data_IF_392063192486
#
_entry.id   IF_392063192486
#
_cell.length_a   1.000
_cell.length_b   1.000
_cell.length_c   1.000
_cell.angle_alpha   90.00
_cell.angle_beta   90.00
_cell.angle_gamma   90.00
#
_symmetry.space_group_name_H-M   'P 1'
#
loop_
_entity.id
_entity.type
_entity.pdbx_description
1 polymer ?
#
# COMPACT_ATOMS: atom_id res chain seq x y z
N UNK A 1 -20.55 9.06 13.64
CA UNK A 1 -19.75 9.03 14.43
C UNK A 1 -19.72 7.68 13.99
N UNK A 2 -18.08 7.00 13.97
CA UNK A 2 -17.49 5.79 13.42
C UNK A 2 -18.03 4.90 14.45
N UNK A 3 -18.35 3.40 13.87
CA UNK A 3 -19.00 2.47 14.35
C UNK A 3 -18.19 1.78 15.28
N UNK A 4 -16.89 2.17 14.97
CA UNK A 4 -15.63 1.31 16.06
C UNK A 4 -15.48 1.97 17.08
N UNK A 5 -15.72 3.76 17.60
CA UNK A 5 -15.67 4.91 18.52
C UNK A 5 -16.98 4.40 19.37
N UNK A 6 -18.05 3.52 18.68
CA UNK A 6 -19.51 3.63 19.19
C UNK A 6 -18.76 2.12 20.42
N UNK A 7 -18.37 1.14 19.64
CA UNK A 7 -18.21 -0.25 20.49
C UNK A 7 -17.52 -0.05 21.60
N UNK A 8 -16.23 0.87 21.22
CA UNK A 8 -15.03 1.57 22.67
C UNK A 8 -16.05 1.68 23.50
N UNK A 9 -16.80 2.72 23.15
CA UNK A 9 -17.76 3.36 24.18
C UNK A 9 -18.81 2.64 25.06
N UNK A 10 -19.40 1.86 24.29
CA UNK A 10 -19.88 0.56 25.02
C UNK A 10 -19.59 -0.15 25.60
N UNK A 11 -18.13 -0.70 25.06
CA UNK A 11 -17.05 -1.50 26.25
C UNK A 11 -16.92 -0.31 27.33
N UNK A 12 -16.60 0.55 27.26
CA UNK A 12 -15.87 1.25 28.43
C UNK A 12 -17.26 1.31 29.66
N UNK A 13 -18.68 1.56 28.86
CA UNK A 13 -19.74 1.53 29.83
C UNK A 13 -20.17 0.06 30.45
N UNK A 14 -19.94 -0.94 29.95
CA UNK A 14 -20.31 -2.08 30.17
C UNK A 14 -19.09 -2.24 31.48
N UNK A 15 -17.77 -2.18 31.35
CA UNK A 15 -16.76 -2.31 32.40
C UNK A 15 -17.09 -1.69 33.80
N UNK A 16 -17.81 -0.12 33.51
CA UNK A 16 -18.45 0.59 34.39
C UNK A 16 -20.01 -0.12 35.13
N UNK A 17 -20.69 -0.54 34.63
CA UNK A 17 -21.56 -1.22 34.78
C UNK A 17 -21.19 -2.35 35.76
N UNK A 18 -20.18 -3.20 35.27
CA UNK A 18 -19.84 -4.63 35.81
C UNK A 18 -19.00 -4.04 37.23
N UNK A 19 -18.53 -2.95 37.18
CA UNK A 19 -17.99 -2.67 38.48
C UNK A 19 -19.05 -1.87 39.44
N UNK A 20 -19.85 -1.46 39.06
CA UNK A 20 -21.28 -1.19 40.17
C UNK A 20 -21.96 -2.30 40.20
N UNK A 21 -21.49 -3.36 39.93
CA UNK A 21 -22.61 -4.43 39.95
C UNK A 21 -21.47 -5.70 41.03
N UNK A 22 -20.65 -5.27 40.81
CA UNK A 22 -19.82 -5.97 41.95
C UNK A 22 -19.58 -5.41 43.16
N UNK A 23 -19.96 -4.51 43.62
CA UNK A 23 -19.72 -3.46 44.54
C UNK A 23 -21.07 -3.54 45.22
N UNK A 24 -22.47 -3.87 44.43
CA UNK A 24 -23.61 -4.49 45.33
C UNK A 24 -23.62 -5.37 45.18
N UNK A 25 -22.71 -7.04 45.35
CA UNK A 25 -22.97 -8.15 45.45
C UNK A 25 -23.19 -9.08 44.23
N UNK A 26 -23.98 -7.71 43.11
CA UNK A 26 -24.49 -8.90 42.06
C UNK A 26 -23.25 -9.16 40.84
N UNK A 27 -22.88 -10.96 41.47
CA UNK A 27 -21.70 -11.57 40.54
C UNK A 27 -22.63 -11.98 39.20
N UNK A 28 -24.05 -12.56 38.80
CA UNK A 28 -24.64 -13.05 37.96
C UNK A 28 -24.76 -12.12 36.78
N UNK A 29 -24.50 -11.26 36.98
CA UNK A 29 -24.43 -9.49 35.69
C UNK A 29 -22.96 -9.17 35.45
N UNK A 30 -22.84 -8.97 36.93
CA UNK A 30 -21.50 -8.20 36.58
C UNK A 30 -20.24 -8.79 35.76
N UNK A 31 -19.75 -9.97 36.00
CA UNK A 31 -19.06 -10.96 35.82
C UNK A 31 -18.66 -10.98 33.86
N UNK A 32 -20.07 -11.54 33.56
CA UNK A 32 -20.49 -11.41 31.86
C UNK A 32 -20.23 -10.22 31.30
N UNK A 33 -20.75 -9.24 31.76
CA UNK A 33 -20.52 -7.69 31.35
C UNK A 33 -19.35 -7.22 30.97
N UNK A 34 -18.71 -7.82 32.29
CA UNK A 34 -17.19 -6.93 32.74
C UNK A 34 -16.06 -7.86 31.55
N UNK A 35 -16.50 -9.15 31.10
CA UNK A 35 -15.74 -10.39 30.46
C UNK A 35 -16.07 -9.37 29.09
N UNK A 36 -17.57 -8.78 28.18
CA UNK A 36 -18.00 -8.56 27.15
C UNK A 36 -17.10 -7.01 27.11
N UNK A 37 -17.11 -6.00 27.86
CA UNK A 37 -16.50 -5.12 27.76
C UNK A 37 -15.24 -5.08 27.43
N UNK A 38 -14.35 -5.60 28.03
CA UNK A 38 -13.24 -6.26 27.83
C UNK A 38 -13.04 -6.29 26.61
N UNK A 39 -13.58 -7.53 25.90
CA UNK A 39 -13.71 -8.13 24.63
C UNK A 39 -13.66 -7.01 23.47
N UNK A 40 -14.88 -6.32 23.64
CA UNK A 40 -15.03 -5.18 22.88
C UNK A 40 -14.14 -3.94 22.83
N UNK A 41 -13.62 -3.74 23.81
CA UNK A 41 -12.37 -2.64 24.14
C UNK A 41 -11.61 -3.42 23.46
N UNK A 42 -10.75 -4.32 23.54
CA UNK A 42 -9.76 -5.02 22.54
C UNK A 42 -9.91 -5.19 21.28
N UNK A 43 -11.41 -5.49 20.49
CA UNK A 43 -11.90 -5.74 19.03
C UNK A 43 -11.84 -3.32 18.75
N UNK A 44 -12.31 -3.16 19.52
CA UNK A 44 -12.07 -1.58 19.13
C UNK A 44 -11.19 -1.03 19.05
N UNK A 45 -10.51 -1.24 20.02
CA UNK A 45 -8.75 -0.80 20.12
C UNK A 45 -8.06 -1.11 18.56
N UNK A 46 -8.12 -3.07 18.43
CA UNK A 46 -7.26 -3.39 17.24
C UNK A 46 -7.76 -3.19 16.03
N UNK A 47 -9.28 -2.41 15.72
CA UNK A 47 -10.05 -2.37 14.70
C UNK A 47 -10.32 -1.03 14.34
N UNK A 48 -9.64 -0.36 15.50
CA UNK A 48 -9.63 0.97 15.33
C UNK A 48 -8.03 1.71 14.53
N UNK A 49 -8.11 2.90 13.73
CA UNK A 49 -7.07 3.51 13.49
C UNK A 49 -6.12 4.06 14.44
N UNK A 50 -6.45 3.56 15.93
CA UNK A 50 -6.06 4.75 17.07
C UNK A 50 -4.67 3.82 17.66
N UNK A 51 -4.61 2.07 17.28
CA UNK A 51 -3.61 1.15 17.36
C UNK A 51 -2.11 1.53 16.14
N UNK A 52 -1.58 2.47 15.70
CA UNK A 52 -0.15 2.54 15.44
C UNK A 52 -0.01 1.22 15.45
N UNK A 53 0.16 0.73 14.89
CA UNK A 53 0.80 -0.64 14.37
C UNK A 53 2.14 0.02 14.13
N UNK A 54 3.27 -0.78 15.16
CA UNK A 54 4.73 -0.83 14.27
C UNK A 54 4.46 -2.07 13.58
N UNK A 55 4.27 -1.24 12.10
CA UNK A 55 4.67 -2.30 10.95
C UNK A 55 6.12 -2.72 11.20
N UNK A 56 6.54 -3.50 11.39
CA UNK A 56 7.99 -3.68 11.52
C UNK A 56 8.77 -3.28 10.23
N UNK A 57 9.70 -2.19 10.26
CA UNK A 57 10.44 -1.56 9.48
C UNK A 57 10.42 -2.32 8.14
N UNK A 58 9.76 -2.54 7.48
CA UNK A 58 9.35 -3.65 5.65
C UNK A 58 10.92 -3.09 5.60
N UNK A 59 11.39 -4.04 5.54
CA UNK A 59 12.93 -4.54 4.83
C UNK A 59 12.66 -4.63 3.39
N UNK A 60 13.13 -3.80 2.63
CA UNK A 60 12.58 -3.75 1.24
C UNK A 60 14.07 -3.92 0.53
N UNK A 61 14.42 -4.73 -0.49
CA UNK A 61 15.43 -4.80 -0.98
C UNK A 61 15.16 -3.63 -1.75
N UNK A 62 17.04 -3.03 -2.69
CA UNK A 62 17.11 -2.05 -3.57
C UNK A 62 17.57 -2.65 -4.25
N UNK A 63 17.40 -2.37 -5.51
CA UNK A 63 17.97 -2.50 -6.85
C UNK A 63 19.36 -1.56 -7.25
N UNK A 64 20.29 -2.10 -8.24
CA UNK A 64 20.64 -0.96 -8.59
C UNK A 64 20.78 0.29 -8.48
N UNK A 65 21.34 1.81 -8.18
CA UNK A 65 21.04 3.03 -8.61
C UNK A 65 21.78 3.55 -9.93
N UNK A 66 21.20 3.93 -10.64
CA UNK A 66 22.04 5.44 -11.46
C UNK A 66 22.55 6.66 -10.56
N UNK A 67 23.63 7.19 -10.73
CA UNK A 67 24.19 7.87 -10.31
C UNK A 67 23.32 9.48 -10.71
N UNK A 68 23.04 10.09 -10.20
CA UNK A 68 22.25 11.47 -10.87
C UNK A 68 23.27 12.49 -11.02
N UNK A 69 23.91 13.21 -12.09
CA UNK A 69 24.93 14.02 -11.94
C UNK A 69 24.14 15.16 -13.07
N UNK A 70 23.95 16.59 -12.50
CA UNK A 70 23.23 17.36 -12.70
C UNK A 70 22.20 18.12 -12.66
N UNK A 71 21.08 18.99 -13.32
CA UNK A 71 19.61 19.32 -12.91
C UNK A 71 18.68 18.10 -13.18
N UNK A 72 18.03 18.02 -12.76
CA UNK A 72 16.57 17.15 -12.61
C UNK A 72 15.39 17.69 -13.48
N UNK A 73 15.22 17.57 -14.87
CA UNK A 73 14.68 18.36 -15.77
C UNK A 73 13.26 17.45 -15.85
N UNK A 74 12.66 16.14 -15.84
CA UNK A 74 12.10 14.93 -15.82
C UNK A 74 12.23 14.14 -15.06
N UNK A 75 10.83 13.34 -14.83
CA UNK A 75 10.71 12.43 -13.89
C UNK A 75 11.26 11.36 -14.48
N UNK A 76 12.22 10.25 -13.47
CA UNK A 76 13.16 9.15 -14.05
C UNK A 76 13.08 8.53 -12.88
N UNK A 77 13.17 6.81 -12.89
CA UNK A 77 13.39 5.60 -12.24
C UNK A 77 15.26 6.12 -12.34
N UNK A 78 15.41 5.99 -11.24
CA UNK A 78 17.12 5.51 -10.49
C UNK A 78 17.11 4.36 -10.00
N UNK A 79 16.32 3.59 -9.41
CA UNK A 79 16.29 2.39 -9.19
C UNK A 79 15.03 1.00 -9.26
N UNK A 80 15.07 -0.05 -9.84
CA UNK A 80 15.76 -0.44 -10.81
C UNK A 80 16.25 0.35 -11.95
N UNK A 81 17.64 -0.24 -12.41
CA UNK A 81 17.85 -0.14 -13.83
C UNK A 81 17.65 -0.88 -14.84
N UNK A 82 17.42 -0.41 -16.58
CA UNK A 82 17.09 -1.49 -17.33
C UNK A 82 17.63 -2.56 -17.32
N UNK A 83 17.19 -3.90 -17.64
CA UNK A 83 17.63 -5.55 -17.38
C UNK A 83 18.22 -5.70 -16.07
N UNK A 84 17.71 -5.16 -15.05
CA UNK A 84 17.97 -5.45 -13.67
C UNK A 84 17.27 -6.79 -13.20
N UNK A 85 17.72 -7.93 -12.52
CA UNK A 85 17.43 -8.68 -12.00
C UNK A 85 17.20 -8.77 -10.24
N UNK A 86 15.81 -8.42 -9.82
CA UNK A 86 15.07 -7.73 -8.49
C UNK A 86 14.48 -8.92 -7.54
N UNK A 87 14.56 -8.66 -6.83
CA UNK A 87 14.16 -9.35 -5.40
C UNK A 87 12.04 -9.43 -5.87
N UNK A 88 10.94 -10.10 -5.43
CA UNK A 88 9.88 -10.58 -5.41
C UNK A 88 9.34 -8.95 -4.61
N UNK A 89 10.17 -8.56 -3.78
CA UNK A 89 9.77 -7.11 -3.10
C UNK A 89 11.34 -6.00 -3.08
N UNK A 90 10.91 -4.91 -3.76
CA UNK A 90 11.82 -3.88 -3.83
C UNK A 90 11.14 -2.42 -3.83
N UNK A 91 11.84 -1.50 -3.05
CA UNK A 91 12.06 0.08 -3.37
C UNK A 91 12.05 0.53 -4.97
N UNK A 92 11.13 0.80 -5.37
CA UNK A 92 11.81 1.46 -6.91
C UNK A 92 11.48 2.94 -6.04
N UNK A 93 12.30 3.40 -6.93
CA UNK A 93 13.46 4.82 -6.30
C UNK A 93 13.37 5.66 -7.69
N UNK A 94 12.97 6.92 -8.00
CA UNK A 94 13.45 7.66 -8.65
C UNK A 94 13.70 9.16 -8.45
N UNK A 95 13.40 10.28 -8.97
CA UNK A 95 13.75 11.62 -9.45
C UNK A 95 12.78 12.25 -9.93
N UNK A 96 12.85 13.70 -9.70
CA UNK A 96 11.53 14.09 -10.35
C UNK A 96 11.67 15.76 -10.02
N UNK A 97 11.82 16.74 -11.36
CA UNK A 97 11.86 18.00 -10.97
C UNK A 97 10.86 19.22 -9.95
N UNK A 98 11.39 20.00 -9.00
CA UNK A 98 10.48 20.37 -7.62
C UNK A 98 9.35 21.03 -8.28
N UNK A 99 9.21 21.55 -9.37
CA UNK A 99 8.39 22.20 -10.20
C UNK A 99 7.17 21.21 -10.42
N UNK A 100 7.27 20.13 -10.37
CA UNK A 100 6.40 18.70 -10.52
C UNK A 100 5.36 18.62 -9.58
N UNK A 101 4.14 18.74 -10.38
CA UNK A 101 2.51 18.40 -9.42
C UNK A 101 2.03 17.33 -9.17
N UNK A 102 2.34 16.50 -10.46
CA UNK A 102 1.46 15.48 -10.91
C UNK A 102 1.64 14.51 -9.85
N UNK A 103 0.93 13.35 -9.60
CA UNK A 103 1.27 12.26 -8.91
C UNK A 103 2.28 11.25 -9.81
N UNK A 104 3.03 10.47 -9.44
CA UNK A 104 3.81 9.53 -9.78
C UNK A 104 3.14 8.15 -10.06
N UNK A 105 3.18 6.96 -10.45
CA UNK A 105 2.80 6.17 -10.31
C UNK A 105 3.17 4.99 -10.82
N UNK A 106 3.67 3.59 -10.28
CA UNK A 106 4.57 2.41 -11.12
C UNK A 106 3.43 1.80 -11.19
N UNK A 107 3.46 1.11 -12.53
CA UNK A 107 2.95 0.06 -12.80
C UNK A 107 4.07 -1.03 -13.68
N UNK A 108 3.17 -2.08 -13.19
CA UNK A 108 3.84 -3.22 -13.52
C UNK A 108 3.24 -4.13 -14.44
N UNK A 109 4.17 -4.37 -15.05
CA UNK A 109 3.29 -5.61 -16.68
C UNK A 109 4.38 -6.91 -16.66
N UNK A 110 3.72 -7.88 -16.32
CA UNK A 110 4.02 -8.59 -16.34
C UNK A 110 4.24 -9.42 -18.18
N UNK A 111 4.60 -11.05 -18.13
CA UNK A 111 3.91 -11.68 -19.23
C UNK A 111 2.59 -12.23 -19.68
N UNK A 112 1.52 -11.68 -18.52
CA UNK A 112 0.46 -12.27 -18.92
C UNK A 112 -0.39 -10.50 -19.61
N UNK A 113 0.21 -9.60 -20.42
CA UNK A 113 -0.09 -8.51 -20.57
C UNK A 113 -1.22 -7.79 -19.98
N UNK A 114 -1.35 -7.78 -18.62
CA UNK A 114 -2.13 -6.97 -17.56
C UNK A 114 -1.17 -5.78 -16.70
N UNK A 115 -2.15 -5.07 -16.40
CA UNK A 115 -1.63 -3.90 -15.50
C UNK A 115 -1.75 -3.68 -14.14
N UNK A 116 -0.41 -3.50 -13.33
CA UNK A 116 -0.87 -3.33 -11.86
C UNK A 116 -0.23 -2.36 -11.35
N UNK A 117 -0.99 -1.32 -11.48
CA UNK A 117 -0.52 -0.22 -10.33
C UNK A 117 -0.20 -0.83 -9.27
N UNK A 118 1.08 0.07 -8.60
CA UNK A 118 1.66 -0.30 -7.40
C UNK A 118 1.08 0.97 -6.88
N UNK A 119 1.37 0.59 -5.24
CA UNK A 119 1.33 1.61 -4.26
C UNK A 119 1.80 0.93 -2.77
N UNK A 120 2.16 2.04 -2.25
CA UNK A 120 2.36 1.92 -0.50
C UNK A 120 1.30 1.66 0.33
N UNK A 121 1.19 2.11 1.35
CA UNK A 121 -0.14 2.35 2.33
C UNK A 121 -0.50 3.67 2.32
N UNK A 122 -0.10 4.38 0.95
CA UNK A 122 -0.27 5.95 0.33
C UNK A 122 -0.90 5.48 -0.95
N UNK A 123 -2.12 6.48 -1.22
CA UNK A 123 -2.48 6.24 -2.63
C UNK A 123 -1.81 6.33 -3.48
N UNK A 124 -0.15 6.95 -3.25
CA UNK A 124 0.49 7.15 -4.72
C UNK A 124 2.16 6.86 -4.55
N UNK A 125 3.27 6.61 -5.09
CA UNK A 125 4.27 7.34 -4.50
C UNK A 125 4.54 8.35 -3.53
N UNK A 126 5.70 8.11 -2.83
CA UNK A 126 5.68 8.85 -1.80
C UNK A 126 6.96 9.82 -2.65
N UNK A 127 6.62 11.21 -2.38
CA UNK A 127 7.44 12.09 -3.33
C UNK A 127 8.00 13.18 -2.17
N UNK A 128 9.33 13.47 -1.77
CA UNK A 128 10.13 14.55 -0.82
C UNK A 128 11.25 15.14 -1.79
N UNK A 129 11.72 16.39 -1.56
CA UNK A 129 12.77 16.48 -1.69
C UNK A 129 13.21 16.42 -3.24
N UNK A 130 12.47 16.50 -4.23
CA UNK A 130 12.72 16.08 -5.63
C UNK A 130 13.04 14.07 -5.98
N UNK A 131 12.91 13.63 -4.69
CA UNK A 131 12.98 12.51 -5.02
C UNK A 131 11.32 11.34 -4.50
N UNK A 132 11.39 10.50 -5.19
CA UNK A 132 10.30 9.55 -5.12
C UNK A 132 10.74 8.26 -5.15
N UNK A 133 9.82 7.49 -4.11
CA UNK A 133 9.91 5.93 -4.00
C UNK A 133 8.62 5.11 -3.63
N UNK A 134 8.87 3.83 -3.80
CA UNK A 134 7.22 3.20 -3.40
C UNK A 134 7.62 1.97 -3.68
N UNK A 135 6.90 0.88 -2.65
CA UNK A 135 7.46 -0.33 -2.68
C UNK A 135 6.64 -0.56 -3.74
N UNK A 136 7.22 -2.05 -4.54
CA UNK A 136 7.01 -2.87 -5.85
C UNK A 136 7.36 -3.90 -5.54
N UNK A 137 6.10 -5.00 -5.41
CA UNK A 137 5.71 -6.03 -5.74
C UNK A 137 5.45 -7.01 -6.84
N UNK A 138 6.25 -8.32 -7.31
CA UNK A 138 6.34 -8.68 -8.14
C UNK A 138 5.67 -10.20 -8.03
N UNK A 139 5.00 -10.76 -9.02
CA UNK A 139 4.58 -11.74 -9.07
C UNK A 139 5.46 -13.10 -9.49
N UNK A 140 4.70 -14.29 -9.85
CA UNK A 140 5.35 -14.95 -11.27
C UNK A 140 6.52 -15.47 -10.95
N UNK A 141 7.52 -16.39 -11.90
CA UNK A 141 8.62 -17.01 -11.61
C UNK A 141 9.45 -16.84 -12.18
N UNK A 142 10.98 -17.18 -11.56
CA UNK A 142 12.36 -16.89 -11.96
C UNK A 142 12.59 -16.76 -13.07
N UNK A 143 13.13 -15.31 -13.56
CA UNK A 143 13.95 -15.17 -14.62
C UNK A 143 12.03 -14.38 -15.42
N UNK A 144 11.28 -14.40 -14.96
CA UNK A 144 10.48 -14.05 -15.42
C UNK A 144 10.41 -12.07 -16.36
N UNK A 145 9.80 -11.70 -17.41
CA UNK A 145 10.05 -10.29 -17.41
C UNK A 145 8.80 -9.76 -17.40
N UNK A 146 9.52 -8.38 -16.29
CA UNK A 146 8.33 -7.39 -16.75
C UNK A 146 8.95 -6.20 -17.25
N UNK A 147 7.74 -5.21 -18.03
CA UNK A 147 7.97 -4.05 -17.92
C UNK A 147 7.85 -3.48 -16.55
N UNK A 148 8.57 -2.54 -16.14
CA UNK A 148 8.31 -1.57 -14.87
C UNK A 148 8.09 -0.24 -15.66
N UNK A 149 6.83 0.12 -15.63
CA UNK A 149 6.57 1.77 -16.38
C UNK A 149 5.87 2.78 -15.36
N UNK A 150 6.65 3.84 -15.58
CA UNK A 150 6.37 4.87 -14.97
C UNK A 150 5.46 5.91 -15.60
N UNK A 151 4.30 6.22 -15.05
CA UNK A 151 3.33 7.69 -15.45
C UNK A 151 3.26 8.55 -14.50
N UNK A 152 3.40 9.66 -15.11
CA UNK A 152 2.57 10.44 -14.03
C UNK A 152 1.53 10.91 -14.71
N UNK A 153 0.43 10.89 -13.60
CA UNK A 153 -0.92 11.11 -13.43
C UNK A 153 -1.14 12.23 -12.84
N UNK A 154 -2.53 13.22 -13.48
CA UNK A 154 -3.54 14.22 -12.51
C UNK A 154 -4.72 13.46 -11.90
N UNK A 155 -5.19 13.94 -10.98
CA UNK A 155 -6.29 13.86 -9.92
C UNK A 155 -7.06 12.53 -10.07
N UNK A 156 -7.46 12.58 -11.36
CA UNK A 156 -8.34 11.89 -12.13
C UNK A 156 -8.07 10.27 -11.86
N UNK A 157 -6.74 10.28 -12.85
CA UNK A 157 -6.14 9.13 -13.02
C UNK A 157 -5.24 8.44 -11.66
N UNK A 158 -5.04 9.50 -10.44
CA UNK A 158 -4.87 9.01 -9.69
C UNK A 158 -5.46 8.12 -9.14
N UNK A 159 -7.27 9.28 -8.62
CA UNK A 159 -7.71 8.11 -7.90
C UNK A 159 -8.52 6.94 -9.02
N UNK A 160 -8.66 7.15 -10.08
CA UNK A 160 -8.76 5.63 -10.31
C UNK A 160 -7.51 4.36 -10.32
N UNK A 161 -6.63 4.76 -10.31
CA UNK A 161 -5.49 3.08 -9.32
C UNK A 161 -5.79 3.72 -7.94
N UNK A 162 -5.83 4.33 -7.29
CA UNK A 162 -6.41 3.97 -5.99
C UNK A 162 -7.35 3.60 -5.84
N UNK A 163 -8.28 3.40 -6.35
CA UNK A 163 -9.95 2.87 -6.68
C UNK A 163 -9.93 1.69 -6.60
N UNK A 164 -8.83 1.50 -8.13
CA UNK A 164 -8.67 0.05 -8.37
C UNK A 164 -8.13 -0.66 -7.54
N UNK A 165 -7.06 -0.59 -6.73
CA UNK A 165 -6.19 -1.00 -5.62
C UNK A 165 -6.78 -1.11 -5.12
N UNK A 166 -8.37 -0.63 -4.49
CA UNK A 166 -8.84 -0.40 -3.13
C UNK A 166 -9.98 -1.97 -3.06
N UNK A 167 -10.48 -1.66 -4.45
CA UNK A 167 -11.11 -2.81 -4.46
C UNK A 167 -10.70 -4.47 -4.89
N UNK A 168 -9.90 -3.92 -5.65
CA UNK A 168 -9.24 -5.76 -5.54
C UNK A 168 -8.94 -5.61 -4.27
N UNK A 169 -7.76 -4.95 -3.27
CA UNK A 169 -8.01 -6.04 -1.68
C UNK A 169 -9.22 -6.19 -1.16
N UNK A 170 -10.57 -5.53 -1.58
CA UNK A 170 -11.38 -5.38 -0.79
C UNK A 170 -11.71 -6.90 -1.01
N UNK A 171 -11.76 -7.09 -2.31
CA UNK A 171 -12.23 -8.64 -2.82
C UNK A 171 -11.28 -9.60 -3.58
N UNK A 172 -10.17 -9.73 -2.56
CA UNK A 172 -8.72 -10.28 -2.78
C UNK A 172 -8.83 -10.72 -4.46
N UNK A 173 -8.84 -9.98 -5.06
CA UNK A 173 -8.85 -10.43 -6.62
C UNK A 173 -8.20 -9.34 -7.29
N UNK A 174 -7.22 -9.73 -8.15
CA UNK A 174 -6.11 -8.92 -8.78
C UNK A 174 -6.07 -9.42 -10.00
N UNK A 175 -6.94 -8.87 -10.88
CA UNK A 175 -7.57 -9.27 -12.30
C UNK A 175 -6.51 -9.24 -13.41
N UNK A 176 -6.03 -7.42 -13.10
CA UNK A 176 -5.21 -6.42 -13.88
C UNK A 176 -5.98 -5.88 -14.56
N UNK A 177 -5.19 -4.68 -15.00
CA UNK A 177 -6.33 -3.90 -15.72
C UNK A 177 -5.69 -4.17 -17.53
N UNK A 178 -6.55 -3.75 -18.14
CA UNK A 178 -6.14 -3.76 -20.24
C UNK A 178 -5.54 -2.52 -20.41
N UNK A 179 -4.75 -2.61 -21.42
CA UNK A 179 -4.57 -0.93 -21.42
C UNK A 179 -5.19 -0.26 -22.08
N UNK A 180 -6.34 -0.35 -22.72
CA UNK A 180 -7.91 0.74 -22.75
C UNK A 180 -8.48 0.94 -21.75
N UNK A 181 -8.01 0.02 -20.56
CA UNK A 181 -8.74 0.72 -19.35
C UNK A 181 -7.72 2.26 -18.22
N UNK A 182 -6.79 1.93 -18.94
CA UNK A 182 -5.24 2.41 -17.99
C UNK A 182 -6.12 4.49 -18.50
N UNK A 183 -6.63 5.02 -17.68
CA UNK A 183 -7.37 6.70 -18.11
C UNK A 183 -6.11 7.10 -18.75
N UNK A 184 -7.16 8.15 -19.34
CA UNK A 184 -6.34 9.33 -20.34
C UNK A 184 -5.39 10.17 -19.54
N UNK A 185 -5.87 10.47 -18.10
CA UNK A 185 -5.26 11.02 -17.55
C UNK A 185 -3.17 10.94 -16.82
N UNK A 186 -3.55 9.38 -17.08
CA UNK A 186 -1.97 8.81 -16.96
C UNK A 186 -1.06 8.95 -18.15
N UNK A 187 0.12 9.43 -18.10
CA UNK A 187 1.21 9.70 -19.33
C UNK A 187 1.94 9.09 -18.82
N UNK A 188 2.29 8.40 -19.58
CA UNK A 188 3.92 7.38 -19.73
C UNK A 188 4.13 7.74 -20.04
N UNK A 189 6.07 8.28 -18.72
CA UNK A 189 7.07 8.51 -19.03
C UNK A 189 8.37 8.17 -18.94
N UNK A 190 8.22 7.08 -18.78
CA UNK A 190 9.47 5.80 -18.44
C UNK A 190 8.99 4.57 -18.37
N UNK A 191 9.62 3.87 -19.31
CA UNK A 191 9.61 1.98 -18.96
C UNK A 191 10.67 1.11 -19.12
N UNK A 192 10.99 0.68 -18.12
CA UNK A 192 12.60 -0.49 -18.11
C UNK A 192 12.07 -2.06 -18.47
N UNK A 193 12.50 -2.60 -18.55
CA UNK A 193 12.47 -4.03 -18.55
C UNK A 193 13.47 -4.80 -17.09
N UNK A 194 12.30 -5.31 -16.90
CA UNK A 194 13.20 -5.98 -15.49
C UNK A 194 12.85 -7.58 -15.43
N UNK A 195 13.63 -8.24 -14.58
CA UNK A 195 13.60 -9.83 -14.76
C UNK A 195 13.89 -10.40 -13.38
N UNK A 196 12.14 -11.00 -12.57
CA UNK A 196 12.47 -11.72 -11.44
C UNK A 196 13.71 -12.23 -11.10
N UNK A 197 14.51 -12.13 -9.86
CA UNK A 197 15.74 -12.98 -9.62
C UNK A 197 15.67 -14.57 -9.36
N UNK A 198 13.91 -14.30 -8.47
CA UNK A 198 13.91 -15.84 -7.74
C UNK A 198 12.67 -16.11 -8.09
N UNK A 199 11.43 -17.31 -7.99
CA UNK A 199 10.43 -17.52 -7.77
C UNK A 199 9.58 -16.37 -7.16
N UNK A 200 8.42 -15.93 -6.77
CA UNK A 200 7.47 -14.71 -6.50
C UNK A 200 6.23 -15.15 -6.40
N UNK A 201 6.12 -16.78 -6.70
CA UNK A 201 4.61 -16.93 -6.66
C UNK A 201 4.22 -17.14 -5.12
N UNK A 202 2.91 -16.45 -4.89
CA UNK A 202 2.46 -16.56 -3.70
C UNK A 202 3.15 -15.63 -2.53
N UNK A 203 3.48 -14.83 -3.13
CA UNK A 203 4.78 -13.49 -2.32
C UNK A 203 3.68 -12.60 -2.12
N UNK A 204 3.03 -12.09 -1.22
CA UNK A 204 1.84 -11.13 -1.04
C UNK A 204 2.55 -9.83 -0.13
#
# INVERSE_FOLDING_TARGET
MSTKIVILIIGVLFILIALLASKKGSSKLGIPLGILGVLMMIYGSYSSDLVNYNSQIEQVSIGKKLKIDGPVNAVKVVSPIDKDSVDCRILTMGVYPESHKKDIWVIIRPTDDRYYPQSDHTNTSYKREGEWQVVTRFGGDKGEAYDLIIYEADATASSFFSSTIEKWKEADDYPGLKLEEIPAGAKEVERLKIYSRKNCRGVF
#
